data_IF_579276069024
#
_entry.id   IF_579276069024
#
_cell.length_a   1.000
_cell.length_b   1.000
_cell.length_c   1.000
_cell.angle_alpha   90.00
_cell.angle_beta   90.00
_cell.angle_gamma   90.00
#
_symmetry.space_group_name_H-M   'P 1'
#
loop_
_entity.id
_entity.type
_entity.pdbx_description
1 polymer ?
#
# COMPACT_ATOMS: atom_id res chain seq x y z
N UNK A 1 11.42 11.09 -0.16
CA UNK A 1 10.05 11.25 -0.37
C UNK A 1 9.59 10.24 -1.57
N UNK A 2 8.46 8.91 -0.81
CA UNK A 2 8.25 8.50 -2.10
C UNK A 2 7.16 9.40 -2.47
N UNK A 3 6.57 9.31 -3.69
CA UNK A 3 5.75 9.97 -4.35
C UNK A 3 4.27 8.72 -4.25
N UNK A 4 3.28 9.34 -3.82
CA UNK A 4 1.88 8.36 -3.53
C UNK A 4 1.96 7.20 -4.56
N UNK A 5 1.99 7.62 -5.93
CA UNK A 5 1.85 7.09 -7.50
C UNK A 5 3.25 6.21 -7.13
N UNK A 6 4.47 6.13 -6.80
CA UNK A 6 5.46 5.11 -6.13
C UNK A 6 4.95 3.57 -5.35
N UNK A 7 4.16 4.33 -4.55
CA UNK A 7 3.40 3.12 -3.70
C UNK A 7 2.32 2.82 -4.42
N UNK A 8 1.74 3.09 -5.29
CA UNK A 8 0.75 1.68 -5.94
C UNK A 8 1.45 1.03 -7.23
N UNK A 9 2.53 1.64 -7.58
CA UNK A 9 3.30 0.97 -8.61
C UNK A 9 3.79 -0.84 -7.98
N UNK A 10 4.46 0.21 -6.75
CA UNK A 10 5.31 -0.80 -5.82
C UNK A 10 4.47 -2.01 -5.41
N UNK A 11 3.09 -1.69 -4.86
CA UNK A 11 2.33 -2.60 -4.11
C UNK A 11 1.53 -3.60 -6.18
N UNK A 12 2.16 -3.33 -6.54
CA UNK A 12 1.84 -4.17 -7.72
C UNK A 12 0.46 -3.64 -8.30
N UNK A 13 -0.14 -2.55 -7.87
CA UNK A 13 -1.74 -2.32 -8.13
C UNK A 13 -2.00 -2.17 -9.10
N UNK A 14 -0.83 -1.29 -10.08
CA UNK A 14 -0.92 -0.83 -11.63
C UNK A 14 -1.23 -2.37 -12.30
N UNK A 15 0.01 -3.32 -12.39
CA UNK A 15 0.01 -4.61 -13.43
C UNK A 15 -1.53 -5.10 -12.52
N UNK A 16 -2.21 -5.65 -11.76
CA UNK A 16 -3.04 -6.53 -11.23
C UNK A 16 -4.56 -5.65 -11.68
N UNK A 17 -4.16 -4.50 -11.97
CA UNK A 17 -5.61 -3.62 -12.10
C UNK A 17 -5.42 -3.15 -14.15
N UNK A 18 -4.56 -3.86 -14.18
CA UNK A 18 -4.13 -3.32 -16.06
C UNK A 18 -4.54 -1.28 -15.98
N UNK A 19 -4.04 -0.95 -14.97
CA UNK A 19 -3.85 0.68 -14.72
C UNK A 19 -5.82 1.07 -15.13
N UNK A 20 -6.47 0.10 -14.64
CA UNK A 20 -7.60 1.03 -14.49
C UNK A 20 -8.06 1.90 -13.55
N UNK A 21 -8.03 3.18 -13.68
CA UNK A 21 -8.03 4.27 -12.95
C UNK A 21 -9.31 4.10 -11.71
N UNK A 22 -10.23 3.60 -12.29
CA UNK A 22 -11.61 3.52 -11.56
C UNK A 22 -11.57 2.99 -10.87
N UNK A 23 -11.49 1.46 -11.35
CA UNK A 23 -10.70 0.13 -10.07
C UNK A 23 -10.00 0.68 -8.84
N UNK A 24 -8.69 1.01 -9.52
CA UNK A 24 -7.57 1.94 -8.22
C UNK A 24 -8.31 2.74 -7.09
N UNK A 25 -9.26 3.83 -7.72
CA UNK A 25 -9.85 4.96 -7.18
C UNK A 25 -10.97 4.26 -6.62
N UNK A 26 -12.05 3.17 -6.83
CA UNK A 26 -12.70 2.31 -5.99
C UNK A 26 -12.31 2.05 -4.90
N UNK A 27 -10.88 0.87 -4.92
CA UNK A 27 -10.50 0.55 -4.03
C UNK A 27 -9.66 1.60 -2.73
N UNK A 28 -9.31 2.05 -3.41
CA UNK A 28 -9.15 3.44 -2.41
C UNK A 28 -10.35 4.04 -1.46
N UNK A 29 -11.74 4.03 -2.33
CA UNK A 29 -12.24 4.83 -1.56
C UNK A 29 -12.74 3.66 -0.61
N UNK A 30 -12.55 2.42 -0.63
CA UNK A 30 -13.01 1.16 0.23
C UNK A 30 -11.79 1.69 1.52
N UNK A 31 -10.35 1.64 1.39
CA UNK A 31 -9.57 2.05 2.24
C UNK A 31 -10.38 3.15 3.08
N UNK A 32 -10.71 4.58 2.57
CA UNK A 32 -10.89 5.22 3.37
C UNK A 32 -12.53 5.07 3.71
N UNK A 33 -13.23 4.39 3.77
CA UNK A 33 -14.60 3.53 4.64
C UNK A 33 -14.22 2.66 6.17
N UNK A 34 -13.41 1.77 5.14
CA UNK A 34 -12.82 1.36 6.61
C UNK A 34 -12.18 1.93 7.50
N UNK A 35 -11.09 2.73 6.46
CA UNK A 35 -10.39 3.67 8.21
C UNK A 35 -11.26 4.82 9.37
N UNK A 36 -12.52 4.93 8.54
CA UNK A 36 -13.95 6.07 9.22
C UNK A 36 -14.41 4.93 9.70
N UNK A 37 -14.41 3.77 10.00
CA UNK A 37 -15.31 2.91 10.66
C UNK A 37 -15.16 2.64 12.53
N UNK A 38 -15.66 1.94 12.48
CA UNK A 38 -15.23 1.80 14.36
C UNK A 38 -14.00 0.58 14.06
N UNK A 39 -13.50 0.02 13.25
CA UNK A 39 -12.43 -0.96 13.07
C UNK A 39 -11.37 0.07 12.53
N UNK A 40 -11.55 1.20 12.61
CA UNK A 40 -10.20 2.14 11.34
C UNK A 40 -9.16 2.60 12.02
N UNK A 41 -9.15 2.14 13.88
CA UNK A 41 -8.36 2.64 14.64
C UNK A 41 -7.20 1.13 14.24
N UNK A 42 -7.83 -0.16 14.77
CA UNK A 42 -6.93 -1.09 14.54
C UNK A 42 -6.55 -1.62 12.82
N UNK A 43 -7.24 -0.95 12.06
CA UNK A 43 -7.07 -1.04 10.61
C UNK A 43 -5.76 -0.49 9.99
N UNK A 44 -5.52 0.81 10.83
CA UNK A 44 -4.35 1.85 11.12
C UNK A 44 -3.11 1.49 11.35
N UNK A 45 -3.26 0.41 12.70
CA UNK A 45 -2.46 0.10 13.42
C UNK A 45 -1.48 -1.32 12.16
N UNK A 46 -2.45 -2.31 11.97
CA UNK A 46 -2.40 -3.85 11.46
C UNK A 46 -1.55 -3.30 9.46
N UNK A 47 -2.02 -1.70 9.14
CA UNK A 47 -1.73 -1.87 7.99
C UNK A 47 -0.29 -1.17 7.43
N UNK A 48 0.17 -0.05 9.08
CA UNK A 48 1.16 0.66 9.29
C UNK A 48 2.25 -0.29 9.74
N UNK A 49 1.66 -1.63 10.56
CA UNK A 49 2.54 -2.41 10.73
C UNK A 49 3.18 -3.35 9.32
N UNK A 50 2.47 -3.55 8.74
CA UNK A 50 2.43 -4.14 7.37
C UNK A 50 3.52 -3.61 6.23
N UNK A 51 3.17 -2.09 6.01
CA UNK A 51 4.10 -1.07 5.28
C UNK A 51 5.36 -1.09 5.73
N UNK A 52 5.43 -0.77 7.14
CA UNK A 52 6.67 -1.23 7.61
C UNK A 52 7.84 -2.23 7.79
N UNK A 53 6.75 -3.44 7.66
CA UNK A 53 7.64 -4.56 7.10
C UNK A 53 8.08 -4.90 5.47
N UNK A 54 7.10 -4.58 4.48
CA UNK A 54 7.41 -4.45 3.42
C UNK A 54 8.62 -3.58 3.15
N UNK A 55 8.55 -2.36 3.52
CA UNK A 55 9.59 -1.38 3.49
C UNK A 55 11.09 -2.41 4.19
N UNK A 56 11.03 -2.82 5.34
CA UNK A 56 12.03 -3.63 5.79
C UNK A 56 13.04 -4.65 4.86
N UNK A 57 11.91 -5.32 4.33
CA UNK A 57 12.53 -6.44 3.20
C UNK A 57 12.99 -5.91 2.81
N UNK A 58 12.37 -4.84 1.87
CA UNK A 58 12.72 -4.62 0.37
C UNK A 58 14.76 -4.19 0.50
N UNK A 59 15.00 -3.27 1.85
CA UNK A 59 16.12 -2.58 2.12
C UNK A 59 16.58 -3.70 2.06
N UNK A 60 16.59 -5.24 2.37
CA UNK A 60 17.96 -6.08 2.95
C UNK A 60 17.68 -6.95 1.73
N UNK A 61 16.69 -6.74 0.86
CA UNK A 61 17.31 -7.59 -0.41
C UNK A 61 17.96 -6.74 -1.30
N UNK A 62 18.13 -5.24 -1.25
CA UNK A 62 18.88 -4.19 -1.90
C UNK A 62 20.67 -4.38 -1.56
N UNK A 63 20.28 -4.61 -0.01
CA UNK A 63 21.94 -4.66 0.80
C UNK A 63 22.62 -6.09 0.26
N UNK A 64 21.80 -7.15 -0.13
CA UNK A 64 22.05 -8.41 -0.47
C UNK A 64 22.75 -8.40 -1.95
N UNK A 65 22.15 -7.46 -2.46
CA UNK A 65 22.53 -7.70 -4.06
C UNK A 65 23.59 -6.86 -4.59
N UNK A 66 24.03 -5.92 -3.25
CA UNK A 66 25.43 -5.35 -3.70
C UNK A 66 26.50 -6.27 -3.37
#
# INVERSE_FOLDING_TARGET
>A
MIEFGGLVVKAGIVDLTADDRATIFGALLWIAAKLQSHEGEHARELWAAKGKQAFAAERHEEQKGQ
#
